data_IF_324360322118
#
_entry.id   IF_324360322118
#
_cell.length_a   1.000
_cell.length_b   1.000
_cell.length_c   1.000
_cell.angle_alpha   90.00
_cell.angle_beta   90.00
_cell.angle_gamma   90.00
#
_symmetry.space_group_name_H-M   'P 1'
#
loop_
_entity.id
_entity.type
_entity.pdbx_description
1 polymer ?
#
# COMPACT_ATOMS: atom_id res chain seq x y z
N UNK A 1 -22.80 4.76 59.24
CA UNK A 1 -21.59 4.96 59.22
C UNK A 1 -20.90 3.94 57.80
N UNK A 2 -20.74 2.90 57.56
CA UNK A 2 -20.10 2.05 56.92
C UNK A 2 -20.18 2.65 55.56
N UNK A 3 -20.97 2.62 55.08
CA UNK A 3 -20.86 3.23 53.67
C UNK A 3 -20.32 4.86 53.14
N UNK A 4 -20.34 5.47 54.33
CA UNK A 4 -19.63 7.28 54.42
C UNK A 4 -18.39 7.08 54.34
N UNK A 5 -17.64 5.90 55.15
CA UNK A 5 -16.00 5.57 54.78
C UNK A 5 -15.76 4.62 53.63
N UNK A 6 -16.41 4.10 52.74
CA UNK A 6 -15.83 3.44 51.66
C UNK A 6 -16.05 4.41 50.53
N UNK A 7 -17.14 5.46 50.52
CA UNK A 7 -16.68 6.38 49.62
C UNK A 7 -15.93 7.62 50.05
N UNK A 8 -15.13 7.65 51.00
CA UNK A 8 -14.58 8.77 51.59
C UNK A 8 -12.91 7.93 50.99
N UNK A 9 -13.26 6.50 51.36
CA UNK A 9 -11.79 5.84 50.73
C UNK A 9 -11.73 5.68 49.72
N UNK A 10 -12.52 5.83 48.60
CA UNK A 10 -12.33 5.58 47.25
C UNK A 10 -12.36 6.79 46.99
N UNK A 11 -12.63 8.01 47.28
CA UNK A 11 -12.27 9.11 46.77
C UNK A 11 -10.91 9.66 46.65
N UNK A 12 -10.22 9.25 48.39
CA UNK A 12 -8.93 9.32 48.59
C UNK A 12 -7.92 8.10 47.86
N UNK A 13 -8.50 6.96 47.43
CA UNK A 13 -7.19 6.80 46.42
C UNK A 13 -7.88 7.31 44.91
N UNK A 14 -9.01 7.63 44.90
CA UNK A 14 -8.92 8.23 43.30
C UNK A 14 -7.87 9.27 42.89
N UNK A 15 -7.50 10.08 44.43
CA UNK A 15 -7.09 11.08 44.18
C UNK A 15 -5.48 10.98 44.78
N UNK A 16 -5.33 9.66 44.93
CA UNK A 16 -3.59 9.59 45.69
C UNK A 16 -3.25 8.15 44.12
N UNK A 17 -4.37 8.06 43.61
CA UNK A 17 -3.55 6.62 42.43
C UNK A 17 -3.38 7.64 41.07
N UNK A 18 -4.89 8.65 40.62
CA UNK A 18 -4.86 8.85 39.38
C UNK A 18 -4.09 10.25 38.89
N UNK A 19 -3.25 11.19 39.56
CA UNK A 19 -2.24 11.86 39.19
C UNK A 19 -0.98 11.53 38.87
N UNK A 20 -0.58 10.56 39.31
CA UNK A 20 0.46 9.93 39.25
C UNK A 20 0.69 8.80 38.11
N UNK A 21 -0.21 7.54 38.44
CA UNK A 21 -0.33 6.54 37.21
C UNK A 21 -0.23 7.54 35.70
N UNK A 22 -1.48 8.34 35.66
CA UNK A 22 -1.62 9.30 34.09
C UNK A 22 -0.13 10.24 34.14
N UNK A 23 0.24 11.03 34.85
CA UNK A 23 1.92 11.09 34.79
C UNK A 23 3.33 10.53 34.46
N UNK A 24 3.20 9.16 35.01
CA UNK A 24 3.92 8.29 34.88
C UNK A 24 3.59 7.47 33.26
N UNK A 25 2.26 7.70 32.86
CA UNK A 25 1.95 6.98 31.57
C UNK A 25 2.52 8.45 30.57
N UNK A 26 1.85 9.70 30.60
CA UNK A 26 2.46 10.40 29.88
C UNK A 26 4.35 10.40 30.11
N UNK A 27 4.66 10.60 30.86
CA UNK A 27 6.48 10.60 30.51
C UNK A 27 7.13 9.05 30.41
N UNK A 28 6.31 7.85 30.37
CA UNK A 28 6.32 6.80 29.42
C UNK A 28 5.90 7.28 27.91
N UNK A 29 5.04 7.42 27.10
CA UNK A 29 4.81 7.67 26.03
C UNK A 29 5.67 8.88 25.45
N UNK A 30 5.85 10.18 26.11
CA UNK A 30 7.15 10.97 26.02
C UNK A 30 8.55 10.70 25.91
N UNK A 31 8.96 9.44 26.59
CA UNK A 31 10.58 8.73 26.28
C UNK A 31 10.40 7.75 24.98
N UNK A 32 9.16 7.08 25.20
CA UNK A 32 8.80 6.28 23.58
C UNK A 32 9.07 7.22 22.19
N UNK A 33 8.34 8.33 21.97
CA UNK A 33 7.92 9.55 21.26
C UNK A 33 9.57 10.03 21.20
N UNK A 34 10.05 10.50 22.11
CA UNK A 34 11.40 11.03 21.78
C UNK A 34 12.60 10.00 21.48
N UNK A 35 12.50 8.53 21.57
CA UNK A 35 12.75 7.39 21.53
C UNK A 35 13.15 7.41 19.99
N UNK A 36 11.50 7.06 19.36
CA UNK A 36 11.51 7.02 18.41
C UNK A 36 11.09 8.33 17.24
N UNK A 37 11.76 9.60 17.48
CA UNK A 37 12.02 10.79 16.57
C UNK A 37 13.53 10.72 17.02
N UNK A 38 14.30 9.96 17.95
CA UNK A 38 15.58 9.88 17.11
C UNK A 38 16.12 8.63 16.40
N UNK A 39 15.36 7.78 16.27
CA UNK A 39 15.45 6.40 15.28
C UNK A 39 15.29 7.07 13.85
N UNK A 40 13.86 7.56 14.08
CA UNK A 40 13.72 8.19 12.60
C UNK A 40 14.51 9.37 12.39
N UNK A 41 15.38 10.30 13.04
CA UNK A 41 16.07 11.24 12.72
C UNK A 41 17.59 10.56 12.50
N UNK A 42 17.87 9.24 12.95
CA UNK A 42 19.04 8.39 12.59
C UNK A 42 18.63 7.53 10.78
N UNK A 43 17.54 7.17 10.55
CA UNK A 43 17.10 6.40 9.30
C UNK A 43 16.96 7.40 8.92
N UNK A 44 16.43 8.86 8.50
CA UNK A 44 16.85 9.79 7.42
C UNK A 44 17.89 10.21 7.09
N UNK A 45 18.69 9.94 8.21
CA UNK A 45 20.41 10.56 7.96
C UNK A 45 21.00 9.36 6.84
N UNK A 46 20.46 8.67 7.40
CA UNK A 46 20.89 6.90 6.57
C UNK A 46 20.53 7.37 5.09
N UNK A 47 19.19 7.34 5.23
CA UNK A 47 18.70 7.47 3.83
C UNK A 47 19.19 8.69 2.98
N UNK A 48 19.37 9.57 3.77
CA UNK A 48 19.73 10.86 2.64
C UNK A 48 21.38 10.14 1.92
N UNK A 49 21.90 9.82 2.97
CA UNK A 49 23.35 9.48 2.83
C UNK A 49 23.24 8.26 1.43
N UNK A 50 22.27 7.22 1.53
CA UNK A 50 21.90 6.50 0.65
C UNK A 50 21.81 7.60 -0.68
N UNK A 51 20.63 8.33 -0.74
CA UNK A 51 20.25 9.02 -1.85
C UNK A 51 21.85 9.83 -1.98
N UNK A 52 22.24 10.60 -1.72
CA UNK A 52 22.97 11.37 -1.97
C UNK A 52 24.24 10.23 -2.91
N UNK A 53 24.95 8.80 -2.24
CA UNK A 53 25.57 7.70 -2.72
C UNK A 53 24.87 7.01 -4.45
N UNK A 54 23.77 7.15 -4.50
CA UNK A 54 22.88 7.07 -5.74
C UNK A 54 22.70 8.16 -6.29
N UNK A 55 22.68 9.24 -6.34
CA UNK A 55 22.75 10.76 -7.08
C UNK A 55 23.60 10.31 -7.79
N UNK A 56 25.07 10.61 -6.87
CA UNK A 56 26.63 10.39 -7.17
C UNK A 56 26.87 9.22 -8.10
N UNK A 57 26.19 7.61 -8.27
CA UNK A 57 26.21 6.57 -9.01
C UNK A 57 25.36 6.85 -10.43
N UNK A 58 24.78 7.32 -10.04
CA UNK A 58 23.53 8.00 -11.45
C UNK A 58 24.77 8.98 -12.22
N UNK A 59 25.06 9.86 -11.73
CA UNK A 59 26.09 11.46 -12.42
C UNK A 59 27.51 9.82 -12.77
N UNK A 60 27.91 8.68 -12.30
CA UNK A 60 29.03 8.54 -13.03
C UNK A 60 28.35 7.42 -14.06
N UNK A 61 27.29 6.76 -14.19
CA UNK A 61 26.23 6.35 -15.03
C UNK A 61 26.33 6.91 -15.64
N UNK A 62 25.97 8.12 -15.82
CA UNK A 62 25.87 9.10 -17.17
C UNK A 62 26.71 9.46 -17.80
N UNK A 63 28.20 9.82 -16.91
CA UNK A 63 29.26 10.36 -17.55
C UNK A 63 29.64 8.88 -18.36
N UNK A 64 29.76 7.62 -17.99
CA UNK A 64 30.21 6.35 -18.63
C UNK A 64 29.17 6.52 -20.01
N UNK A 65 27.93 6.62 -19.92
CA UNK A 65 26.99 6.36 -20.83
C UNK A 65 27.64 7.56 -21.81
N UNK A 66 28.01 8.81 -22.02
CA UNK A 66 28.26 9.75 -22.32
C UNK A 66 29.58 9.60 -23.49
N UNK A 67 30.63 8.88 -22.31
CA UNK A 67 31.91 8.55 -23.19
C UNK A 67 31.59 7.29 -24.41
N UNK A 68 30.93 6.31 -23.61
CA UNK A 68 30.71 5.65 -24.38
C UNK A 68 30.27 5.99 -26.03
N UNK A 69 29.08 6.92 -26.11
CA UNK A 69 28.45 7.83 -27.24
C UNK A 69 30.18 8.31 -27.84
N UNK A 70 30.68 8.98 -27.30
CA UNK A 70 31.93 9.64 -27.97
C UNK A 70 32.72 8.08 -28.63
N UNK A 71 32.49 7.07 -27.84
CA UNK A 71 33.60 6.28 -28.36
C UNK A 71 32.79 5.68 -29.50
N UNK A 72 31.40 5.56 -29.48
CA UNK A 72 30.52 5.03 -30.38
C UNK A 72 30.44 5.52 -31.99
N UNK A 73 30.38 6.79 -31.37
CA UNK A 73 30.51 7.87 -32.44
C UNK A 73 31.61 8.23 -33.39
N UNK A 74 33.04 7.48 -32.96
CA UNK A 74 34.08 7.47 -33.33
C UNK A 74 34.08 6.09 -34.34
N UNK A 75 33.10 5.09 -33.92
CA UNK A 75 33.07 3.94 -35.28
C UNK A 75 31.57 4.12 -36.07
N UNK A 76 31.61 4.21 -37.05
CA UNK A 76 30.45 4.32 -37.84
C UNK A 76 28.76 3.67 -37.72
N UNK A 77 28.68 3.03 -36.44
CA UNK A 77 27.45 2.70 -36.50
C UNK A 77 26.82 3.76 -35.18
N UNK A 78 27.54 4.82 -34.58
CA UNK A 78 26.76 5.79 -33.73
C UNK A 78 25.55 6.35 -34.89
N UNK A 79 25.27 6.17 -35.57
CA UNK A 79 23.83 6.92 -36.17
C UNK A 79 23.13 5.91 -36.03
N UNK A 80 23.03 4.50 -36.03
CA UNK A 80 21.89 3.69 -35.99
C UNK A 80 21.45 3.32 -34.50
N UNK A 81 22.56 3.49 -33.50
CA UNK A 81 22.06 3.83 -31.81
C UNK A 81 21.77 4.71 -31.52
N UNK A 82 21.85 5.84 -32.17
CA UNK A 82 21.47 7.04 -32.00
C UNK A 82 19.83 7.56 -32.47
N UNK A 83 19.52 6.61 -33.37
CA UNK A 83 17.94 6.83 -34.14
C UNK A 83 17.32 5.64 -33.42
N UNK A 84 17.76 4.25 -32.65
CA UNK A 84 17.56 3.30 -31.91
C UNK A 84 16.76 4.08 -30.85
N UNK A 85 18.03 4.90 -29.89
CA UNK A 85 17.84 5.40 -28.78
C UNK A 85 16.43 6.31 -29.19
N UNK A 86 16.60 7.13 -30.17
CA UNK A 86 15.50 8.27 -30.26
C UNK A 86 14.42 7.35 -29.94
N UNK A 87 14.09 6.29 -31.00
CA UNK A 87 12.36 5.52 -31.07
C UNK A 87 12.12 5.09 -30.01
N UNK A 88 12.97 4.46 -29.33
CA UNK A 88 12.67 4.13 -27.64
C UNK A 88 12.57 4.87 -26.53
N UNK A 89 13.15 6.05 -26.95
CA UNK A 89 12.64 7.09 -26.09
C UNK A 89 11.61 7.98 -26.67
N UNK A 90 11.14 8.06 -27.95
CA UNK A 90 9.50 8.46 -27.88
C UNK A 90 8.89 7.59 -28.25
N UNK A 91 8.71 6.05 -28.12
CA UNK A 91 7.83 5.06 -27.77
C UNK A 91 7.99 5.36 -26.28
N UNK A 92 8.86 5.49 -25.33
CA UNK A 92 8.72 5.39 -23.94
C UNK A 92 8.13 6.38 -23.59
N UNK A 93 8.39 7.82 -24.42
CA UNK A 93 7.29 8.95 -23.99
C UNK A 93 5.78 8.57 -24.43
N UNK A 94 5.10 8.08 -25.53
CA UNK A 94 4.16 7.60 -26.07
C UNK A 94 3.74 6.40 -25.10
N UNK A 95 4.17 5.71 -24.09
CA UNK A 95 3.85 4.58 -23.40
C UNK A 95 3.28 5.68 -22.05
N UNK A 96 4.62 6.45 -21.63
CA UNK A 96 3.78 7.19 -20.54
C UNK A 96 2.99 7.83 -20.92
N UNK A 97 2.71 8.29 -22.16
CA UNK A 97 1.49 10.04 -22.34
C UNK A 97 -0.12 8.73 -22.00
N UNK A 98 0.42 7.57 -22.75
CA UNK A 98 -1.02 6.92 -22.80
C UNK A 98 -1.29 6.11 -21.29
N UNK A 99 0.08 6.03 -20.38
CA UNK A 99 -0.37 5.56 -19.07
C UNK A 99 -0.88 6.50 -17.99
N UNK A 100 -0.58 7.65 -17.73
CA UNK A 100 -1.09 9.04 -17.58
C UNK A 100 -2.13 9.36 -17.80
N UNK A 101 -2.61 9.53 -19.14
CA UNK A 101 -4.55 9.84 -19.81
C UNK A 101 -5.07 8.35 -19.07
N UNK A 102 -4.72 7.24 -19.22
CA UNK A 102 -5.69 6.35 -18.46
C UNK A 102 -5.69 7.03 -16.59
N UNK A 103 -4.59 7.01 -16.09
CA UNK A 103 -4.99 7.45 -14.45
C UNK A 103 -5.97 8.78 -14.55
N UNK A 104 -6.16 9.57 -15.31
CA UNK A 104 -6.04 10.90 -14.97
C UNK A 104 -7.94 10.80 -15.60
N UNK A 105 -8.62 9.64 -16.40
CA UNK A 105 -9.70 9.19 -16.58
C UNK A 105 -10.00 8.66 -15.56
N UNK A 106 -9.38 7.97 -14.77
CA UNK A 106 -9.75 6.89 -13.02
C UNK A 106 -10.08 7.77 -12.58
N UNK A 107 -9.19 9.53 -11.77
CA UNK A 107 -9.25 10.42 -11.15
C UNK A 107 -10.50 10.63 -11.73
N UNK A 108 -10.80 11.08 -12.57
CA UNK A 108 -12.50 11.72 -13.13
C UNK A 108 -13.41 10.82 -13.63
N UNK A 109 -13.20 9.85 -12.71
CA UNK A 109 -14.34 8.76 -12.92
C UNK A 109 -14.79 8.12 -14.28
N UNK A 110 -14.40 8.16 -14.86
CA UNK A 110 -14.38 7.82 -16.82
C UNK A 110 -13.80 6.48 -16.95
N UNK A 111 -14.41 5.43 -15.85
CA UNK A 111 -13.94 4.60 -15.25
C UNK A 111 -13.85 3.10 -16.79
N UNK A 112 -14.84 3.22 -17.79
CA UNK A 112 -14.59 2.73 -18.67
C UNK A 112 -13.26 2.89 -19.69
N UNK A 113 -13.07 4.43 -19.70
CA UNK A 113 -12.43 4.85 -21.00
C UNK A 113 -10.40 4.54 -20.12
N UNK A 114 -10.41 4.51 -18.99
CA UNK A 114 -9.45 4.11 -18.38
C UNK A 114 -9.12 2.92 -18.52
N UNK A 115 -10.01 1.78 -17.93
CA UNK A 115 -9.95 0.88 -18.31
C UNK A 115 -9.15 -0.04 -19.65
N UNK A 116 -9.91 0.83 -20.95
CA UNK A 116 -9.39 0.28 -22.23
C UNK A 116 -8.32 1.14 -22.70
N UNK A 117 -7.88 2.12 -21.76
CA UNK A 117 -6.36 2.75 -21.70
C UNK A 117 -5.55 1.90 -21.07
N UNK A 118 -5.79 1.09 -20.37
CA UNK A 118 -5.11 0.28 -19.53
C UNK A 118 -4.85 -0.96 -19.93
N UNK A 119 -5.70 -1.77 -20.72
CA UNK A 119 -5.42 -2.62 -21.32
C UNK A 119 -5.09 -2.46 -22.60
N UNK A 120 -5.35 -1.39 -23.23
CA UNK A 120 -4.18 -1.04 -24.90
C UNK A 120 -2.99 -0.96 -24.32
N UNK A 121 -2.73 -0.10 -23.30
CA UNK A 121 -1.35 -0.13 -22.66
C UNK A 121 -0.43 -1.31 -22.70
N UNK A 122 -1.23 -2.73 -21.68
CA UNK A 122 -0.60 -3.64 -21.34
C UNK A 122 -0.42 -4.47 -22.82
N UNK A 123 -1.17 -4.28 -23.62
CA UNK A 123 -1.10 -5.15 -24.80
C UNK A 123 0.00 -4.16 -25.54
N UNK A 124 0.19 -3.19 -26.06
CA UNK A 124 1.16 -2.01 -26.66
C UNK A 124 2.70 -2.37 -25.97
N UNK A 125 2.25 -2.08 -24.68
CA UNK A 125 3.82 -2.10 -23.89
C UNK A 125 4.34 -3.27 -22.86
N UNK A 126 4.17 -4.20 -23.21
CA UNK A 126 4.20 -5.57 -22.51
C UNK A 126 5.64 -5.46 -21.85
N UNK A 127 6.76 -4.87 -21.81
CA UNK A 127 7.95 -5.00 -21.75
C UNK A 127 8.26 -3.36 -20.87
N UNK A 128 7.26 -2.75 -20.74
CA UNK A 128 7.86 -0.92 -20.32
C UNK A 128 7.37 -1.39 -18.63
N UNK A 129 8.24 -0.55 -17.91
CA UNK A 129 8.66 -0.32 -16.85
C UNK A 129 7.30 0.31 -16.07
N UNK A 130 6.43 0.40 -16.40
CA UNK A 130 4.97 1.10 -15.84
C UNK A 130 3.77 -0.11 -16.02
N UNK A 131 4.37 -1.42 -17.11
CA UNK A 131 3.27 -2.49 -16.61
C UNK A 131 2.79 -2.90 -15.45
N UNK A 132 3.68 -3.20 -14.27
CA UNK A 132 3.28 -3.19 -12.82
C UNK A 132 2.08 -2.26 -12.55
N UNK A 133 2.33 -0.69 -12.93
CA UNK A 133 1.57 0.28 -11.90
C UNK A 133 0.39 -0.09 -13.00
N UNK A 134 0.76 0.35 -14.33
CA UNK A 134 -0.69 -0.23 -15.08
C UNK A 134 -1.77 -0.87 -14.59
N UNK A 135 -0.94 -2.55 -14.38
CA UNK A 135 -2.12 -3.46 -14.09
C UNK A 135 -2.85 -3.31 -12.43
N UNK A 136 -1.61 -2.42 -11.21
CA UNK A 136 -2.29 -2.50 -10.33
C UNK A 136 -3.66 -1.40 -10.76
N UNK A 137 -3.59 -0.21 -11.71
CA UNK A 137 -4.50 0.72 -11.88
C UNK A 137 -5.52 0.24 -12.46
N UNK A 138 -5.37 -0.77 -13.35
CA UNK A 138 -6.50 -0.93 -14.03
C UNK A 138 -7.08 -2.04 -13.40
N UNK A 139 -6.58 -3.07 -12.32
CA UNK A 139 -7.82 -3.31 -10.73
C UNK A 139 -8.92 -2.25 -10.76
N UNK A 140 -8.02 -1.21 -10.17
CA UNK A 140 -8.36 -0.05 -9.44
C UNK A 140 -9.50 0.16 -9.69
N UNK A 141 -9.43 0.76 -11.36
CA UNK A 141 -10.46 1.04 -12.29
C UNK A 141 -11.47 0.18 -12.35
N UNK A 142 -11.31 -1.49 -12.62
CA UNK A 142 -12.59 -2.50 -12.46
C UNK A 142 -13.15 -2.18 -11.02
N UNK A 143 -12.30 -2.15 -9.95
CA UNK A 143 -13.01 -2.01 -8.60
C UNK A 143 -14.01 -0.53 -8.55
N UNK A 144 -13.28 0.43 -8.98
CA UNK A 144 -14.26 1.55 -9.24
C UNK A 144 -15.58 1.46 -9.87
N UNK A 145 -15.19 0.74 -10.82
CA UNK A 145 -16.70 0.69 -11.45
C UNK A 145 -17.43 -0.33 -11.13
N UNK A 146 -17.50 -1.02 -9.79
CA UNK A 146 -17.96 -2.09 -9.40
C UNK A 146 -17.65 -3.34 -10.19
N UNK A 147 -16.60 -4.02 -11.07
CA UNK A 147 -16.54 -4.75 -11.93
C UNK A 147 -15.62 -5.72 -10.43
N UNK A 148 -16.50 -5.96 -9.57
CA UNK A 148 -15.38 -7.09 -8.71
C UNK A 148 -14.99 -8.14 -8.85
N UNK A 149 -15.46 -8.92 -10.13
CA UNK A 149 -14.71 -9.98 -10.63
C UNK A 149 -13.50 -9.59 -11.29
N UNK A 150 -13.40 -8.60 -12.39
CA UNK A 150 -12.18 -8.36 -12.82
C UNK A 150 -11.09 -7.77 -12.42
N UNK A 151 -11.69 -6.91 -11.10
CA UNK A 151 -10.48 -6.07 -10.12
C UNK A 151 -9.63 -7.28 -9.52
N UNK A 152 -10.87 -8.12 -8.68
CA UNK A 152 -9.95 -9.23 -7.91
C UNK A 152 -9.32 -10.62 -9.00
N UNK A 153 -9.61 -10.55 -10.28
CA UNK A 153 -8.62 -11.21 -11.24
C UNK A 153 -7.16 -10.34 -11.30
N UNK A 154 -7.42 -9.03 -11.69
CA UNK A 154 -6.29 -8.56 -12.06
C UNK A 154 -5.05 -8.08 -10.80
N UNK A 155 -5.79 -8.24 -9.61
CA UNK A 155 -5.14 -8.05 -8.52
C UNK A 155 -4.30 -9.15 -8.10
N UNK A 156 -4.80 -10.58 -7.94
CA UNK A 156 -4.11 -11.64 -8.16
C UNK A 156 -3.45 -11.75 -8.92
N UNK A 157 -3.48 -11.81 -10.43
CA UNK A 157 -1.91 -11.38 -11.13
C UNK A 157 -1.41 -10.91 -11.33
N UNK A 158 -1.53 -9.52 -10.31
CA UNK A 158 -0.39 -8.51 -10.21
C UNK A 158 0.45 -9.02 -8.95
N UNK A 159 -0.42 -9.98 -7.68
CA UNK A 159 0.71 -10.04 -6.73
C UNK A 159 1.48 -11.15 -6.90
N UNK A 160 0.81 -11.96 -8.15
CA UNK A 160 1.97 -13.03 -8.22
C UNK A 160 2.99 -12.78 -9.34
N UNK A 161 2.51 -12.08 -10.15
CA UNK A 161 3.84 -11.29 -11.15
C UNK A 161 4.40 -10.15 -10.52
N UNK A 162 4.27 -9.20 -9.33
CA UNK A 162 5.21 -8.23 -9.10
C UNK A 162 4.99 -8.21 -7.64
N UNK A 163 5.92 -9.49 -6.62
CA UNK A 163 5.35 -9.47 -5.01
C UNK A 163 6.48 -8.53 -4.75
N UNK A 164 7.37 -8.07 -5.44
CA UNK A 164 7.80 -6.92 -4.75
C UNK A 164 8.15 -5.45 -5.16
N UNK A 165 6.78 -5.25 -6.02
CA UNK A 165 6.17 -4.46 -6.02
C UNK A 165 5.89 -3.09 -5.20
N UNK A 166 6.25 -2.03 -4.99
CA UNK A 166 6.00 -0.68 -3.87
C UNK A 166 4.27 -0.95 -4.05
N UNK A 167 3.81 -1.22 -4.76
CA UNK A 167 2.26 -1.05 -4.28
C UNK A 167 1.70 -2.91 -4.14
N UNK A 168 2.56 -3.57 -4.08
CA UNK A 168 1.65 -4.83 -3.40
C UNK A 168 1.10 -4.84 -1.88
N UNK A 169 2.08 -4.14 -1.19
CA UNK A 169 1.34 -3.97 -0.01
C UNK A 169 -0.28 -3.21 -0.04
N UNK A 170 -0.01 -2.05 -0.79
CA UNK A 170 -2.10 -1.51 -1.42
C UNK A 170 -2.47 -2.82 -2.07
N UNK A 171 -2.11 -3.72 -2.30
CA UNK A 171 -3.08 -4.67 -3.50
C UNK A 171 -3.71 -5.42 -2.71
N UNK A 172 -3.52 -5.96 -1.73
CA UNK A 172 -3.41 -6.69 -0.45
C UNK A 172 -4.57 -5.91 0.33
N UNK A 173 -4.56 -4.87 0.74
CA UNK A 173 -5.67 -3.85 1.17
C UNK A 173 -6.78 -3.90 0.26
N UNK A 174 -6.62 -3.72 -1.05
CA UNK A 174 -8.02 -3.16 -2.31
C UNK A 174 -8.93 -4.81 -2.26
N UNK A 175 -7.83 -5.63 -2.35
CA UNK A 175 -8.67 -7.16 -2.20
C UNK A 175 -9.97 -7.10 -0.92
N UNK A 176 -8.72 -7.12 0.20
CA UNK A 176 -9.14 -7.11 1.38
C UNK A 176 -10.36 -6.26 1.37
N UNK A 177 -10.45 -4.80 0.45
CA UNK A 177 -11.74 -4.37 0.40
C UNK A 177 -12.69 -4.75 0.07
N UNK A 178 -12.30 -5.43 -1.25
CA UNK A 178 -13.24 -6.16 -2.32
C UNK A 178 -13.92 -7.43 -1.41
N UNK A 179 -13.26 -8.02 -0.76
CA UNK A 179 -14.31 -8.82 0.04
C UNK A 179 -14.94 -9.05 1.02
N UNK A 180 -14.43 -7.96 1.66
CA UNK A 180 -15.13 -7.07 2.88
C UNK A 180 -16.62 -6.73 2.02
N UNK A 181 -17.00 -6.11 1.03
CA UNK A 181 -17.35 -5.45 0.28
C UNK A 181 -18.54 -6.65 -0.40
N UNK A 182 -18.18 -7.59 -0.77
CA UNK A 182 -18.98 -8.96 -0.84
C UNK A 182 -19.04 -9.99 -0.08
N UNK A 183 -18.78 -9.52 1.15
CA UNK A 183 -19.14 -10.70 2.81
C UNK A 183 -17.96 -11.68 2.34
N UNK A 184 -17.26 -11.89 1.51
CA UNK A 184 -15.91 -12.83 1.83
C UNK A 184 -15.41 -12.60 2.87
N UNK A 185 -15.70 -12.89 4.22
CA UNK A 185 -14.67 -12.08 5.37
C UNK A 185 -13.49 -12.96 5.33
N UNK A 186 -13.39 -14.49 5.02
CA UNK A 186 -12.25 -15.28 5.34
C UNK A 186 -10.96 -14.69 4.23
N UNK A 187 -11.62 -14.62 2.77
CA UNK A 187 -10.77 -13.84 2.18
C UNK A 187 -9.88 -12.75 2.43
N UNK A 188 -10.80 -11.80 2.91
CA UNK A 188 -10.61 -10.44 3.29
C UNK A 188 -9.46 -10.88 4.60
N UNK A 189 -9.84 -11.37 5.64
CA UNK A 189 -8.74 -11.91 6.50
C UNK A 189 -7.54 -12.17 6.30
N UNK A 190 -7.66 -13.20 4.96
CA UNK A 190 -6.31 -13.57 4.85
C UNK A 190 -5.33 -12.15 4.04
N UNK A 191 -5.90 -11.60 3.34
CA UNK A 191 -5.43 -10.42 2.57
C UNK A 191 -4.78 -9.52 3.75
N UNK A 192 -5.51 -8.96 4.76
CA UNK A 192 -5.19 -8.56 5.90
C UNK A 192 -4.36 -8.66 7.11
N UNK A 193 -4.40 -10.08 7.22
CA UNK A 193 -3.32 -10.63 7.79
C UNK A 193 -2.24 -10.77 7.38
N UNK A 194 -1.56 -11.02 6.28
CA UNK A 194 -0.85 -11.15 4.83
C UNK A 194 -0.39 -9.62 4.92
N UNK A 195 -1.00 -8.60 4.91
CA UNK A 195 -0.63 -7.39 5.10
C UNK A 195 0.32 -6.50 6.01
N UNK A 196 -0.40 -7.18 7.31
CA UNK A 196 -0.25 -6.43 8.44
C UNK A 196 1.05 -7.00 9.32
N UNK A 197 1.34 -8.03 8.66
CA UNK A 197 2.47 -9.11 9.28
C UNK A 197 3.71 -8.77 8.08
N UNK A 198 3.73 -8.54 6.97
CA UNK A 198 4.37 -8.71 5.98
C UNK A 198 4.89 -6.89 5.75
N UNK A 199 4.11 -5.81 6.18
CA UNK A 199 4.13 -4.30 6.06
C UNK A 199 3.80 -3.39 7.10
N UNK A 200 4.42 -3.85 8.37
CA UNK A 200 3.79 -3.47 9.48
C UNK A 200 4.43 -2.19 9.55
N UNK A 201 4.74 -1.01 8.83
CA UNK A 201 4.93 0.18 8.67
C UNK A 201 4.61 0.60 7.17
N UNK A 202 3.94 0.05 6.71
CA UNK A 202 3.13 0.76 5.71
C UNK A 202 1.76 1.91 5.87
N UNK A 203 2.08 3.05 4.98
CA UNK A 203 0.86 4.22 5.49
C UNK A 203 -0.25 3.47 5.58
N UNK A 204 -0.87 2.85 5.09
CA UNK A 204 -2.45 2.29 5.01
C UNK A 204 -2.49 0.78 6.55
N UNK A 205 -1.55 0.47 7.08
CA UNK A 205 -1.09 -0.01 8.42
C UNK A 205 -2.43 -0.02 9.40
N UNK A 206 -3.17 1.57 9.57
CA UNK A 206 -4.41 1.83 10.80
C UNK A 206 -5.18 1.71 10.16
N UNK A 207 -5.66 1.54 8.52
CA UNK A 207 -6.91 1.22 7.79
C UNK A 207 -6.94 0.20 7.69
N UNK A 208 -5.93 -1.36 7.63
CA UNK A 208 -6.04 -2.60 7.33
C UNK A 208 -6.30 -3.09 8.99
N UNK A 209 -5.90 -2.48 10.17
CA UNK A 209 -5.49 -3.36 11.29
C UNK A 209 -7.49 -2.74 11.50
N UNK A 210 -7.94 -1.72 10.82
CA UNK A 210 -9.23 -1.24 11.55
C UNK A 210 -10.10 -2.30 10.91
N UNK A 211 -10.50 -2.33 9.11
CA UNK A 211 -10.62 -3.09 8.58
C UNK A 211 -11.22 -5.05 9.00
N UNK A 212 -9.67 -5.45 9.72
CA UNK A 212 -9.78 -6.67 10.27
C UNK A 212 -10.36 -6.85 11.78
N UNK A 213 -10.41 -5.73 12.10
CA UNK A 213 -10.92 -5.71 13.47
C UNK A 213 -12.67 -5.43 13.84
N UNK A 214 -13.17 -5.30 12.07
CA UNK A 214 -14.53 -4.62 11.85
C UNK A 214 -15.06 -5.84 11.50
N UNK A 215 -13.79 -6.85 10.55
CA UNK A 215 -14.84 -8.16 10.02
C UNK A 215 -14.60 -8.94 11.23
N UNK A 216 -13.69 -8.89 12.08
CA UNK A 216 -13.95 -10.64 13.17
C UNK A 216 -14.49 -9.79 14.12
N UNK A 217 -15.06 -8.88 14.10
CA UNK A 217 -16.25 -8.16 14.94
C UNK A 217 -17.88 -8.61 14.35
N UNK A 218 -18.00 -8.60 13.07
CA UNK A 218 -19.24 -9.12 12.12
C UNK A 218 -19.00 -10.89 12.34
N UNK A 219 -17.83 -11.58 12.36
CA UNK A 219 -18.08 -12.95 12.06
C UNK A 219 -18.02 -13.14 13.56
N UNK A 220 -17.71 -13.05 14.71
CA UNK A 220 -18.03 -12.94 16.26
C UNK A 220 -19.36 -13.48 15.71
N UNK A 221 -19.92 -11.94 15.50
CA UNK A 221 -21.40 -11.75 16.21
C UNK A 221 -22.41 -12.79 15.21
N UNK A 222 -22.09 -13.22 14.02
CA UNK A 222 -22.89 -14.06 13.57
C UNK A 222 -22.66 -15.47 13.92
N UNK A 223 -21.60 -16.35 14.61
CA UNK A 223 -21.00 -16.88 14.94
C UNK A 223 -22.20 -17.03 16.21
N UNK A 224 -22.24 -16.10 16.92
CA UNK A 224 -23.17 -15.86 18.38
C UNK A 224 -24.20 -16.62 17.96
N UNK A 225 -24.98 -15.58 16.92
CA UNK A 225 -26.49 -15.36 16.72
C UNK A 225 -26.75 -17.44 15.63
N UNK A 226 -25.81 -17.88 14.98
CA UNK A 226 -26.09 -18.85 14.65
C UNK A 226 -25.93 -19.97 15.98
N UNK A 227 -25.32 -19.79 16.64
CA UNK A 227 -25.10 -20.83 18.14
C UNK A 227 -26.50 -20.56 18.89
N UNK A 228 -27.19 -19.16 19.35
CA UNK A 228 -28.45 -19.27 19.81
C UNK A 228 -29.75 -19.77 19.27
N UNK A 229 -29.44 -19.70 17.94
CA UNK A 229 -30.82 -20.20 16.77
C UNK A 229 -30.58 -22.14 16.73
N UNK A 230 -29.52 -22.48 17.01
CA UNK A 230 -29.42 -23.95 16.75
C UNK A 230 -29.67 -24.70 18.49
N UNK A 231 -29.84 -23.62 19.40
CA UNK A 231 -30.09 -24.34 20.42
C UNK A 231 -31.60 -23.90 20.86
N UNK A 232 -32.42 -22.96 20.11
CA UNK A 232 -33.89 -22.75 20.04
C UNK A 232 -34.48 -23.75 18.94
N UNK A 233 -33.52 -24.22 18.04
CA UNK A 233 -34.18 -25.28 17.11
C UNK A 233 -34.62 -26.77 17.98
N UNK A 234 -32.96 -27.07 19.35
CA UNK A 234 -33.84 -28.70 19.82
C UNK A 234 -34.64 -28.05 20.88
N UNK A 235 -35.01 -27.16 21.32
CA UNK A 235 -36.14 -27.10 22.20
C UNK A 235 -37.59 -26.87 21.53
#
# INVERSE_FOLDING_TARGET
>A
MKQSIVITLLSIFVYLVSPNVFAINIEKVAKNNHSNIKKIKKTNRELLGHIEQLQESQKLANQKIAQLFQLMEYKKSANVVKETMMRVREENKKAKKLYTNARSLLVTDQYNQSIDLFLNYLDTYPDNNYVPDASYWLAKAYAAKGDRHNAEKVFHEFQQNHPTHHKYANSLYELATIYHESKDYDKALIQLTSMIKKFPNHNSIFQAQALLQDIEAVVANKKDLEAKESVKSKQ
#
